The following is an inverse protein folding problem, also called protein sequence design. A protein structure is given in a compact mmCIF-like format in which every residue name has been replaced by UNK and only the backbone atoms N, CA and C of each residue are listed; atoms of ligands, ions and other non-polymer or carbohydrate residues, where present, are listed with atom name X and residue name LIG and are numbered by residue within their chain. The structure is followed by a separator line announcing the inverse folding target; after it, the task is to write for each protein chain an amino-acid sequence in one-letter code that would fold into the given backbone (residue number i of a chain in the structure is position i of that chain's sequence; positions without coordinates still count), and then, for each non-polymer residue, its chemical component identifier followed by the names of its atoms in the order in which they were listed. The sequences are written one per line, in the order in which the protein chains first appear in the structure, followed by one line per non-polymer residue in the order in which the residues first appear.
data_IF_456867503219
#
_entry.id   IF_456867503219
#
_cell.length_a   1.000
_cell.length_b   1.000
_cell.length_c   1.000
_cell.angle_alpha   90.00
_cell.angle_beta   90.00
_cell.angle_gamma   90.00
#
_symmetry.space_group_name_H-M   'P 1'
#
loop_
_entity.id
_entity.type
_entity.pdbx_description
1 polymer ?
#
# COMPACT_ATOMS: atom_id res chain seq x y z
N UNK A 1 -19.09 1.86 -10.03
CA UNK A 1 -18.01 1.45 -10.89
C UNK A 1 -17.65 0.00 -10.24
N UNK A 2 -17.39 -1.41 -11.23
CA UNK A 2 -17.28 -2.49 -10.29
C UNK A 2 -16.18 -2.62 -9.37
N UNK A 3 -16.09 -3.66 -8.29
CA UNK A 3 -14.93 -3.78 -7.33
C UNK A 3 -13.75 -4.18 -8.24
N UNK A 4 -13.64 -5.00 -9.35
CA UNK A 4 -12.06 -4.83 -10.16
C UNK A 4 -11.67 -3.23 -10.56
N UNK A 5 -12.74 -2.94 -11.44
CA UNK A 5 -12.42 -1.43 -12.03
C UNK A 5 -12.27 -0.35 -10.87
N UNK A 6 -12.81 -0.64 -10.05
CA UNK A 6 -12.29 0.37 -8.47
C UNK A 6 -10.62 -0.15 -8.26
N UNK A 7 -10.45 -1.46 -8.15
CA UNK A 7 -8.60 -2.15 -7.42
C UNK A 7 -7.86 -1.58 -8.57
N UNK A 8 -8.17 -1.53 -10.22
CA UNK A 8 -7.51 -1.28 -11.05
C UNK A 8 -6.95 0.51 -11.41
N UNK A 9 -8.02 1.35 -10.65
CA UNK A 9 -8.25 2.60 -11.18
C UNK A 9 -7.45 3.01 -9.62
N UNK A 10 -7.37 2.21 -8.40
CA UNK A 10 -6.22 2.45 -7.14
C UNK A 10 -4.62 2.08 -7.22
N UNK A 11 -4.44 0.69 -7.74
CA UNK A 11 -3.53 0.72 -8.35
C UNK A 11 -2.71 1.80 -9.46
N UNK A 12 -3.34 1.88 -10.45
CA UNK A 12 -2.54 3.04 -11.12
C UNK A 12 -2.49 4.43 -10.51
N UNK A 13 -3.49 4.58 -9.40
CA UNK A 13 -3.32 5.72 -8.85
C UNK A 13 -2.26 5.73 -8.05
N UNK A 14 -1.50 4.49 -7.29
CA UNK A 14 -0.48 4.45 -6.64
C UNK A 14 0.57 4.28 -7.21
N UNK A 15 0.83 4.47 -8.35
CA UNK A 15 2.25 4.80 -9.01
C UNK A 15 3.30 6.06 -8.53
N UNK A 16 2.54 7.57 -8.14
CA UNK A 16 3.12 8.77 -7.86
C UNK A 16 3.61 7.86 -6.55
N UNK A 17 2.94 7.39 -5.80
CA UNK A 17 3.62 6.85 -4.18
C UNK A 17 4.87 6.19 -4.51
N UNK A 18 4.73 5.27 -5.55
CA UNK A 18 5.66 4.02 -5.31
C UNK A 18 7.19 4.57 -5.83
N UNK A 19 7.32 5.54 -6.74
CA UNK A 19 8.30 6.58 -7.75
C UNK A 19 8.57 7.37 -6.31
N UNK A 20 7.66 7.72 -5.94
CA UNK A 20 8.07 8.94 -4.57
C UNK A 20 9.13 8.32 -3.72
N UNK A 21 8.52 6.90 -3.14
CA UNK A 21 9.27 5.95 -2.16
C UNK A 21 10.17 5.26 -2.94
N UNK A 22 10.74 5.03 -4.13
CA UNK A 22 11.66 4.28 -4.58
C UNK A 22 13.21 4.00 -4.05
N UNK A 23 13.69 5.72 -3.65
CA UNK A 23 14.77 5.39 -2.31
C UNK A 23 15.09 4.95 -1.42
N UNK A 24 13.88 4.18 -1.02
CA UNK A 24 13.38 3.44 0.30
C UNK A 24 13.64 2.01 -0.19
N UNK A 25 13.35 2.19 -1.73
CA UNK A 25 13.53 0.23 -1.90
C UNK A 25 12.13 0.04 -2.43
N UNK A 26 11.18 0.76 -2.42
CA UNK A 26 9.37 0.37 -2.59
C UNK A 26 9.69 0.21 -4.15
N UNK A 27 8.79 -1.29 -4.51
CA UNK A 27 8.65 -2.06 -5.29
C UNK A 27 7.08 -1.69 -6.16
N UNK A 28 6.57 -2.12 -5.50
CA UNK A 28 4.70 -2.02 -5.95
C UNK A 28 3.90 -1.55 -4.47
N UNK A 29 3.29 -0.94 -4.72
CA UNK A 29 1.80 -0.68 -3.96
C UNK A 29 0.66 -1.53 -4.62
N UNK A 30 -0.36 -2.37 -3.66
CA UNK A 30 -1.28 -2.40 -4.19
C UNK A 30 -2.72 -2.76 -3.14
N UNK A 31 -3.65 -2.36 -3.19
CA UNK A 31 -4.55 -2.30 -2.51
C UNK A 31 -5.57 -3.65 -2.66
N UNK A 32 -5.84 -4.19 -1.51
CA UNK A 32 -6.19 -5.99 -1.38
C UNK A 32 -6.81 -5.45 0.10
N UNK A 33 -8.66 -6.23 0.23
CA UNK A 33 -8.56 -6.35 1.48
C UNK A 33 -8.09 -7.46 2.22
N UNK A 34 -7.96 -7.52 3.42
CA UNK A 34 -7.44 -8.58 4.38
C UNK A 34 -8.64 -9.41 4.11
N UNK A 35 -8.25 -10.92 4.70
CA UNK A 35 -9.13 -11.91 5.05
C UNK A 35 -10.49 -11.41 5.91
N UNK A 36 -10.58 -10.23 6.54
CA UNK A 36 -12.28 -9.76 7.14
C UNK A 36 -12.82 -8.87 6.02
N UNK A 37 -11.88 -8.93 4.89
CA UNK A 37 -12.59 -7.68 4.06
C UNK A 37 -11.69 -6.34 4.68
N UNK A 38 -11.57 -5.95 5.65
CA UNK A 38 -11.22 -4.67 5.60
C UNK A 38 -9.59 -4.12 4.85
N UNK A 39 -10.19 -2.71 4.51
CA UNK A 39 -9.23 -2.33 3.15
C UNK A 39 -7.66 -2.30 3.82
N UNK A 40 -6.95 -2.50 3.33
CA UNK A 40 -5.50 -2.74 3.42
C UNK A 40 -4.63 -2.46 1.98
N UNK A 41 -3.78 -1.28 2.29
CA UNK A 41 -2.83 -0.90 1.44
C UNK A 41 -1.34 -1.97 1.71
N UNK A 42 -1.04 -2.96 0.40
CA UNK A 42 0.26 -3.31 0.96
C UNK A 42 1.24 -2.50 -0.01
N UNK A 43 2.73 -2.09 0.49
CA UNK A 43 3.75 -2.12 -0.22
C UNK A 43 4.83 -2.42 0.27
N UNK A 44 5.40 -2.64 -1.00
CA UNK A 44 6.29 -4.46 -1.14
C UNK A 44 7.86 -3.71 -1.32
N UNK A 45 9.14 -3.97 -0.42
CA UNK A 45 10.32 -3.43 -0.34
C UNK A 45 11.08 -3.95 -0.93
N UNK A 46 12.46 -3.59 -1.53
CA UNK A 46 13.43 -4.65 -1.51
C UNK A 46 14.23 -5.23 -0.21
N UNK A 47 13.72 -4.23 0.54
CA UNK A 47 14.95 -4.54 2.00
C UNK A 47 14.33 -4.74 3.22
N UNK A 48 14.94 -5.06 4.40
CA UNK A 48 14.46 -5.20 5.83
C UNK A 48 14.40 -3.57 6.58
N UNK A 49 15.82 -2.57 5.80
CA UNK A 49 15.94 -1.47 6.16
C UNK A 49 14.65 -0.47 5.26
N UNK A 50 14.67 -1.00 4.31
CA UNK A 50 13.57 -0.32 3.82
C UNK A 50 11.93 -0.30 4.18
N UNK A 51 11.88 -1.40 4.71
CA UNK A 51 10.57 -1.52 5.50
C UNK A 51 10.56 -0.95 6.64
N UNK A 52 11.47 -0.91 7.58
CA UNK A 52 11.39 0.17 8.54
C UNK A 52 11.26 1.80 8.55
N UNK A 53 12.45 1.87 6.94
CA UNK A 53 12.30 2.96 6.71
C UNK A 53 10.95 3.43 6.04
N UNK A 54 10.20 2.66 5.43
CA UNK A 54 8.81 2.88 5.04
C UNK A 54 7.59 3.39 6.26
N UNK A 55 7.78 2.31 6.90
CA UNK A 55 6.79 2.25 8.12
C UNK A 55 7.01 3.69 8.97
N UNK A 56 8.60 4.47 9.02
CA UNK A 56 8.83 5.60 9.89
C UNK A 56 8.59 6.70 9.45
N UNK A 57 7.73 6.54 7.93
CA UNK A 57 7.04 7.79 7.21
C UNK A 57 6.12 8.14 7.66
N UNK A 58 5.75 9.10 8.49
CA UNK A 58 3.93 9.36 8.50
C UNK A 58 3.01 10.29 7.93
N UNK A 59 3.66 10.52 7.06
CA UNK A 59 3.09 10.71 5.54
C UNK A 59 2.66 10.14 5.08
N UNK A 60 3.30 8.95 4.68
CA UNK A 60 2.41 7.98 3.69
C UNK A 60 0.91 7.32 3.68
N UNK A 61 0.85 7.02 4.62
CA UNK A 61 -0.71 6.24 5.37
C UNK A 61 -1.77 8.04 5.06
N UNK A 62 -1.35 8.58 5.63
CA UNK A 62 -2.47 9.60 5.51
C UNK A 62 -2.42 10.57 3.27
N UNK A 63 -1.14 10.14 2.84
CA UNK A 63 -1.12 9.92 1.37
C UNK A 63 -1.81 9.13 0.45
N UNK A 64 -1.79 8.18 1.01
CA UNK A 64 -2.63 7.03 0.47
C UNK A 64 -4.58 6.99 0.96
N UNK A 65 -4.93 7.56 2.22
CA UNK A 65 -6.00 8.46 2.55
C UNK A 65 -6.52 9.27 1.63
N UNK A 66 -5.66 10.21 0.97
CA UNK A 66 -5.96 11.07 0.35
C UNK A 66 -6.30 10.47 -1.17
N UNK A 67 -5.58 9.62 -1.91
CA UNK A 67 -5.73 9.61 -3.01
C UNK A 67 -7.23 8.33 -3.26
N UNK A 68 -7.32 7.89 -1.82
CA UNK A 68 -8.32 6.77 -1.87
C UNK A 68 -9.65 7.71 -1.70
N UNK A 69 -9.68 8.62 -1.17
CA UNK A 69 -10.89 9.49 -0.88
C UNK A 69 -10.77 9.88 -2.11
N UNK A 70 -10.26 10.31 -2.69
CA UNK A 70 -10.34 11.26 -4.25
C UNK A 70 -10.87 9.79 -5.12
N UNK A 71 -10.52 9.20 -5.20
CA UNK A 71 -10.83 7.50 -5.81
C UNK A 71 -12.45 7.64 -5.74
N UNK A 72 -13.24 7.89 -4.75
CA UNK A 72 -14.52 7.69 -4.08
C UNK A 72 -14.78 6.62 -3.31
N UNK A 73 -13.73 6.12 -2.70
CA UNK A 73 -13.95 5.45 -1.49
C UNK A 73 -14.32 5.83 -0.01
N UNK A 74 -15.30 5.16 0.51
CA UNK A 74 -16.25 5.87 1.56
C UNK A 74 -14.98 6.16 2.89
N UNK A 75 -15.89 7.23 3.66
CA UNK A 75 -15.04 7.72 4.50
C UNK A 75 -14.41 6.64 5.67
N UNK A 76 -15.80 5.23 6.16
CA UNK A 76 -15.21 4.54 6.69
C UNK A 76 -14.11 3.52 6.07
N UNK A 77 -14.00 3.22 5.05
CA UNK A 77 -13.23 2.22 4.73
C UNK A 77 -11.51 3.43 3.95
N UNK A 78 -11.36 4.65 4.23
CA UNK A 78 -10.24 5.04 4.22
C UNK A 78 -10.03 5.28 5.64
N UNK A 79 -10.53 5.39 6.23
CA UNK A 79 -10.50 5.70 8.12
C UNK A 79 -9.96 4.16 8.35
N UNK A 80 -10.70 3.17 7.76
CA UNK A 80 -10.36 1.57 8.38
C UNK A 80 -8.87 0.78 8.09
N UNK A 81 -8.67 2.12 6.65
CA UNK A 81 -7.12 1.72 5.98
C UNK A 81 -6.44 0.86 7.08
N UNK A 82 -5.59 0.05 6.67
CA UNK A 82 -4.22 -0.30 7.24
C UNK A 82 -3.31 -0.48 5.96
N UNK A 83 -2.01 0.13 6.73
CA UNK A 83 -0.92 -0.41 5.64
C UNK A 83 0.00 -1.55 6.77
N UNK A 84 0.33 -2.51 5.09
CA UNK A 84 1.03 -3.28 5.60
C UNK A 84 2.40 -3.22 4.97
N UNK A 85 3.77 -3.32 5.10
CA UNK A 85 4.84 -3.26 4.67
C UNK A 85 5.66 -4.46 4.67
N UNK A 86 6.10 -5.17 3.44
CA UNK A 86 6.63 -6.37 3.62
C UNK A 86 8.14 -6.31 2.78
N UNK A 87 8.71 -6.75 3.04
CA UNK A 87 10.75 -7.47 2.20
C UNK A 87 10.47 -8.59 1.55
N UNK A 88 10.95 -8.26 -0.12
CA UNK A 88 11.65 -9.56 -0.57
C UNK A 88 12.16 -10.38 0.33
N UNK A 89 13.53 -10.06 1.47
CA UNK A 89 14.11 -10.59 2.41
C UNK A 89 13.12 -11.41 3.44
N UNK A 90 12.38 -11.00 3.86
CA UNK A 90 10.99 -11.68 4.56
C UNK A 90 10.36 -12.32 3.66
N UNK A 91 10.17 -12.39 2.78
CA UNK A 91 8.87 -13.21 1.94
C UNK A 91 10.06 -14.80 1.29
N UNK A 92 11.69 -14.19 1.24
CA UNK A 92 12.52 -15.39 0.66
C UNK A 92 12.70 -16.12 2.15
N UNK A 93 12.32 -16.12 3.37
CA UNK A 93 12.61 -16.55 4.37
C UNK A 93 11.48 -17.65 5.01
N UNK A 94 10.08 -17.49 4.18
CA UNK A 94 9.26 -18.25 4.19
C UNK A 94 9.35 -19.53 3.07
N UNK A 95 9.91 -19.45 2.57
CA UNK A 95 10.22 -20.47 1.61
C UNK A 95 11.77 -21.70 1.99
N UNK A 96 12.45 -21.04 3.09
CA UNK A 96 13.37 -22.04 3.51
C UNK A 96 12.99 -22.92 4.57
#
# INVERSE_FOLDING_TARGET
MGEEQLRQAVDAAMLPLVASLAPAGVLEAHWLPDRGGSPVVWIRVATEAGRVAVESYPWVLPQVQVILARLGLSPEKVLALRMEVTSVEAEDRLFE
#
